data_IF_086791061813
#
_entry.id   IF_086791061813
#
_cell.length_a   1.000
_cell.length_b   1.000
_cell.length_c   1.000
_cell.angle_alpha   90.00
_cell.angle_beta   90.00
_cell.angle_gamma   90.00
#
_symmetry.space_group_name_H-M   'P 1'
#
loop_
_entity.id
_entity.type
_entity.pdbx_description
1 polymer ?
#
# COMPACT_ATOMS: atom_id res chain seq x y z
N UNK A 1 30.67 -31.37 -39.50
CA UNK A 1 29.46 -31.78 -39.84
C UNK A 1 28.41 -31.47 -38.87
N UNK A 2 27.35 -30.58 -39.18
CA UNK A 2 26.29 -29.48 -38.09
C UNK A 2 25.09 -31.28 -37.72
N UNK A 3 24.61 -30.87 -36.55
CA UNK A 3 23.44 -32.05 -35.83
C UNK A 3 21.95 -30.96 -36.40
N UNK A 4 21.38 -31.74 -36.91
CA UNK A 4 19.83 -31.36 -37.57
C UNK A 4 18.84 -31.71 -36.02
N UNK A 5 18.17 -31.04 -35.14
CA UNK A 5 16.87 -30.89 -34.22
C UNK A 5 15.56 -31.32 -35.17
N UNK A 6 14.94 -32.53 -34.71
CA UNK A 6 13.88 -32.36 -35.34
C UNK A 6 12.78 -33.65 -34.79
N UNK A 7 12.05 -33.23 -33.80
CA UNK A 7 10.56 -34.05 -33.83
C UNK A 7 9.80 -32.97 -33.34
N UNK A 8 8.75 -32.33 -33.89
CA UNK A 8 7.80 -31.40 -33.38
C UNK A 8 6.51 -32.30 -32.89
N UNK A 9 6.26 -32.85 -31.64
CA UNK A 9 4.37 -33.41 -31.38
C UNK A 9 3.57 -32.07 -31.65
N UNK A 10 2.99 -32.34 -32.59
CA UNK A 10 1.63 -31.35 -33.02
C UNK A 10 0.79 -31.60 -31.64
N UNK A 11 0.29 -30.66 -30.89
CA UNK A 11 -0.87 -30.91 -29.61
C UNK A 11 -2.29 -30.44 -30.60
N UNK A 12 -3.27 -31.09 -30.42
CA UNK A 12 -4.49 -30.99 -31.15
C UNK A 12 -5.64 -30.18 -29.74
N UNK A 13 -5.79 -29.17 -30.02
CA UNK A 13 -6.15 -28.10 -29.56
C UNK A 13 -7.80 -27.75 -28.57
N UNK A 14 -8.39 -28.88 -30.09
CA UNK A 14 -9.80 -29.20 -30.21
C UNK A 14 -10.43 -30.16 -29.32
N UNK A 15 -9.15 -31.13 -29.17
CA UNK A 15 -9.97 -31.83 -28.06
C UNK A 15 -9.89 -31.48 -26.31
N UNK A 16 -9.00 -30.90 -26.10
CA UNK A 16 -8.56 -30.21 -24.48
C UNK A 16 -10.21 -29.26 -24.32
N UNK A 17 -10.60 -28.44 -25.29
CA UNK A 17 -11.12 -27.56 -25.17
C UNK A 17 -12.84 -28.17 -25.07
N UNK A 18 -12.91 -29.06 -25.69
CA UNK A 18 -14.44 -29.85 -25.67
C UNK A 18 -14.46 -30.51 -24.15
N UNK A 19 -13.00 -31.29 -23.71
CA UNK A 19 -13.12 -31.46 -21.85
C UNK A 19 -13.20 -30.37 -21.28
N UNK A 20 -13.06 -29.96 -21.44
CA UNK A 20 -12.75 -28.39 -20.43
C UNK A 20 -14.31 -27.59 -20.30
N UNK A 21 -14.85 -27.76 -21.65
CA UNK A 21 -16.55 -27.03 -21.69
C UNK A 21 -17.42 -28.31 -20.57
N UNK A 22 -17.13 -29.22 -21.22
CA UNK A 22 -18.10 -31.04 -20.22
C UNK A 22 -17.82 -30.29 -18.69
N UNK A 23 -16.47 -30.24 -18.09
CA UNK A 23 -16.11 -29.67 -16.63
C UNK A 23 -16.63 -28.63 -15.99
N UNK A 24 -17.26 -27.81 -16.75
CA UNK A 24 -17.95 -26.33 -16.19
C UNK A 24 -19.25 -26.84 -15.05
N UNK A 25 -19.30 -27.51 -14.26
CA UNK A 25 -20.14 -27.30 -13.48
C UNK A 25 -20.10 -26.20 -12.55
N UNK A 26 -21.15 -25.91 -12.42
CA UNK A 26 -20.86 -24.28 -11.31
C UNK A 26 -20.43 -24.70 -10.27
N UNK A 27 -19.30 -24.04 -9.98
CA UNK A 27 -19.07 -23.84 -8.37
C UNK A 27 -19.14 -22.47 -8.50
N UNK A 28 -19.05 -21.76 -6.81
CA UNK A 28 -19.25 -20.55 -6.59
C UNK A 28 -18.15 -20.15 -5.67
N UNK A 29 -17.89 -19.34 -5.20
CA UNK A 29 -16.55 -19.34 -4.40
C UNK A 29 -16.79 -19.44 -2.73
N UNK A 30 -16.12 -19.80 -1.90
CA UNK A 30 -15.82 -20.28 -0.69
C UNK A 30 -15.06 -19.29 -0.12
N UNK A 31 -15.89 -18.31 0.56
CA UNK A 31 -15.29 -16.74 0.59
C UNK A 31 -15.19 -16.71 2.22
N UNK A 32 -15.41 -17.61 2.96
CA UNK A 32 -15.36 -17.52 4.84
C UNK A 32 -15.82 -18.76 5.25
N UNK A 33 -15.09 -19.06 6.48
CA UNK A 33 -15.74 -20.69 7.04
C UNK A 33 -16.95 -19.83 8.43
N UNK A 34 -16.86 -18.54 8.44
CA UNK A 34 -17.93 -18.05 9.37
C UNK A 34 -19.08 -18.84 9.10
N UNK A 35 -19.40 -19.43 10.10
CA UNK A 35 -20.80 -19.84 10.43
C UNK A 35 -20.89 -21.45 9.51
N UNK A 36 -19.90 -21.87 9.23
CA UNK A 36 -20.11 -23.35 8.45
C UNK A 36 -19.63 -24.23 9.15
N UNK A 37 -20.37 -25.35 9.99
CA UNK A 37 -20.16 -26.00 10.98
C UNK A 37 -19.05 -27.42 10.16
N UNK A 38 -17.81 -28.01 10.75
CA UNK A 38 -17.07 -28.26 9.88
C UNK A 38 -17.51 -29.97 10.29
N UNK A 39 -18.57 -29.97 10.66
CA UNK A 39 -18.83 -31.27 11.47
C UNK A 39 -18.25 -31.79 13.06
N UNK A 40 -18.32 -32.89 13.75
CA UNK A 40 -17.77 -33.45 14.70
C UNK A 40 -17.30 -34.96 14.07
N UNK A 41 -16.34 -35.36 14.82
CA UNK A 41 -15.72 -36.93 14.81
C UNK A 41 -15.56 -37.33 15.76
N UNK A 42 -15.97 -38.33 16.50
CA UNK A 42 -15.66 -39.55 17.20
C UNK A 42 -15.11 -40.35 17.22
N UNK A 43 -14.66 -41.40 18.05
CA UNK A 43 -13.49 -42.70 18.25
C UNK A 43 -14.48 -43.68 19.17
N UNK A 44 -14.54 -44.50 18.71
CA UNK A 44 -14.93 -45.90 19.76
C UNK A 44 -13.53 -46.68 20.42
N UNK A 45 -13.74 -47.33 21.33
CA UNK A 45 -12.05 -47.88 21.80
C UNK A 45 -11.45 -48.91 20.85
N UNK A 46 -11.99 -49.69 19.64
CA UNK A 46 -11.95 -50.28 18.77
C UNK A 46 -10.89 -49.83 17.22
N UNK A 47 -10.99 -47.85 17.36
CA UNK A 47 -10.34 -47.19 16.58
C UNK A 47 -11.16 -46.70 15.73
N UNK A 48 -12.84 -47.40 15.81
CA UNK A 48 -13.52 -46.83 14.44
C UNK A 48 -14.23 -45.44 14.60
N UNK A 49 -14.38 -44.25 13.18
CA UNK A 49 -14.16 -43.02 13.71
C UNK A 49 -16.03 -43.03 13.44
N UNK A 50 -16.60 -41.87 13.51
CA UNK A 50 -18.04 -41.48 13.73
C UNK A 50 -17.69 -39.94 12.88
N UNK A 51 -17.79 -39.82 11.54
CA UNK A 51 -18.69 -38.32 11.35
C UNK A 51 -19.74 -37.92 11.65
N UNK A 52 -20.16 -36.77 12.25
CA UNK A 52 -21.46 -35.99 12.42
C UNK A 52 -20.80 -34.50 11.30
N UNK A 53 -21.77 -34.49 10.83
CA UNK A 53 -22.02 -33.14 9.84
C UNK A 53 -20.71 -33.19 9.12
N UNK A 54 -20.27 -33.93 8.75
CA UNK A 54 -18.83 -33.39 7.99
C UNK A 54 -19.41 -32.91 6.50
N UNK A 55 -18.75 -32.18 6.32
CA UNK A 55 -19.25 -31.14 4.79
C UNK A 55 -18.32 -32.54 3.78
N UNK A 56 -19.13 -32.87 2.87
CA UNK A 56 -18.91 -34.05 1.77
C UNK A 56 -19.16 -32.73 0.40
N UNK A 57 -17.53 -33.77 -0.12
CA UNK A 57 -17.71 -32.74 -1.38
C UNK A 57 -17.63 -31.28 -2.02
N UNK A 58 -16.85 -30.74 -0.85
CA UNK A 58 -15.78 -29.39 -0.76
C UNK A 58 -14.51 -29.93 -1.56
N UNK A 59 -14.34 -28.73 -2.76
CA UNK A 59 -12.79 -28.68 -3.64
C UNK A 59 -12.38 -27.45 -3.15
N UNK A 60 -10.96 -27.24 -3.00
CA UNK A 60 -10.74 -25.70 -3.06
C UNK A 60 -10.35 -25.91 -5.20
N UNK A 61 -10.52 -24.79 -5.10
CA UNK A 61 -10.41 -24.06 -6.85
C UNK A 61 -9.55 -22.96 -7.26
N UNK A 62 -8.95 -23.01 -7.93
CA UNK A 62 -8.48 -21.48 -8.03
C UNK A 62 -9.53 -20.75 -8.84
N UNK A 63 -9.78 -19.51 -8.20
CA UNK A 63 -10.54 -18.65 -9.02
C UNK A 63 -9.76 -18.42 -10.55
N UNK A 64 -10.04 -18.14 -11.69
CA UNK A 64 -9.42 -17.82 -12.67
C UNK A 64 -9.74 -16.17 -12.25
N UNK A 65 -8.41 -15.34 -12.24
CA UNK A 65 -8.70 -13.83 -12.50
C UNK A 65 -8.64 -13.48 -13.61
N UNK A 66 -9.47 -12.60 -13.73
CA UNK A 66 -9.93 -11.55 -14.87
C UNK A 66 -9.05 -10.18 -14.38
N UNK A 67 -8.27 -10.08 -15.47
CA UNK A 67 -8.06 -9.06 -15.85
C UNK A 67 -8.43 -7.50 -15.92
N UNK A 68 -8.63 -6.73 -14.86
CA UNK A 68 -9.30 -5.53 -15.12
C UNK A 68 -8.91 -4.24 -15.80
N UNK A 69 -9.43 -3.43 -16.18
CA UNK A 69 -8.86 -2.26 -16.09
C UNK A 69 -8.65 -1.62 -15.00
N UNK A 70 -6.71 -0.56 -14.60
CA UNK A 70 -6.34 -0.18 -14.20
C UNK A 70 -7.88 0.91 -12.81
N UNK A 71 -7.92 0.46 -11.79
CA UNK A 71 -8.44 1.17 -11.10
C UNK A 71 -8.60 2.49 -11.13
N UNK A 72 -7.40 2.11 -11.47
CA UNK A 72 -6.71 4.26 -11.07
C UNK A 72 -5.56 4.54 -12.21
N UNK A 73 -5.95 5.21 -13.48
CA UNK A 73 -5.18 5.15 -14.29
C UNK A 73 -4.75 6.97 -14.06
N UNK A 74 -3.45 6.92 -14.67
CA UNK A 74 -2.50 8.43 -14.69
C UNK A 74 -3.56 9.44 -15.71
N UNK A 75 -4.14 10.58 -14.87
CA UNK A 75 -4.52 11.66 -15.80
C UNK A 75 -4.21 12.60 -15.81
N UNK A 76 -2.90 13.57 -15.03
CA UNK A 76 -2.80 14.76 -14.15
C UNK A 76 -0.91 14.28 -14.38
N UNK A 77 -0.24 15.70 -14.57
CA UNK A 77 1.19 15.82 -14.87
C UNK A 77 1.68 15.14 -13.60
N UNK A 78 1.79 15.04 -12.42
CA UNK A 78 2.24 15.10 -11.11
C UNK A 78 2.00 13.33 -10.86
N UNK A 79 1.36 12.55 -11.70
CA UNK A 79 1.16 11.19 -11.50
C UNK A 79 1.81 10.00 -12.43
N UNK A 80 2.42 11.18 -13.11
CA UNK A 80 3.92 10.93 -14.14
C UNK A 80 4.71 9.33 -13.39
N UNK A 81 4.78 8.94 -12.32
CA UNK A 81 5.50 7.85 -12.95
C UNK A 81 4.35 7.31 -11.29
N UNK A 82 4.67 6.44 -10.16
CA UNK A 82 3.79 5.08 -10.02
C UNK A 82 3.15 5.66 -8.97
N UNK A 83 1.53 5.38 -9.01
CA UNK A 83 0.87 5.90 -8.00
C UNK A 83 0.52 4.98 -6.80
N UNK A 84 0.62 4.67 -5.93
CA UNK A 84 0.58 4.35 -4.60
C UNK A 84 -0.50 4.76 -3.99
N UNK A 85 -1.55 4.03 -3.21
CA UNK A 85 -2.51 4.58 -2.70
C UNK A 85 -3.03 4.11 -1.07
N UNK A 86 -2.14 4.53 -0.47
CA UNK A 86 -1.80 4.32 1.20
C UNK A 86 -3.01 4.71 1.94
N UNK A 87 -4.31 5.17 1.09
CA UNK A 87 -5.54 5.29 2.36
C UNK A 87 -6.52 5.46 1.80
N UNK A 88 -7.53 4.29 1.60
CA UNK A 88 -9.31 4.72 1.04
C UNK A 88 -10.11 4.73 2.36
N UNK A 89 -11.18 5.58 2.76
CA UNK A 89 -11.87 5.65 3.68
C UNK A 89 -13.14 5.84 2.54
N UNK A 90 -14.79 4.79 3.12
CA UNK A 90 -15.48 5.79 2.63
C UNK A 90 -16.42 6.00 3.76
N UNK A 91 -17.03 7.15 3.52
CA UNK A 91 -18.02 8.86 4.23
C UNK A 91 -19.41 8.63 3.20
N UNK A 92 -20.01 8.36 3.99
CA UNK A 92 -21.39 8.43 3.71
C UNK A 92 -21.13 7.56 1.80
N UNK A 93 -21.92 8.33 1.10
CA UNK A 93 -21.63 8.00 -0.43
C UNK A 93 -20.70 7.99 -1.46
N UNK A 94 -19.87 8.44 -0.39
CA UNK A 94 -18.52 8.95 -1.16
C UNK A 94 -16.90 7.67 -0.92
N UNK A 95 -15.91 7.87 -1.95
CA UNK A 95 -15.10 6.95 -1.25
C UNK A 95 -14.15 8.66 -1.42
N UNK A 96 -13.17 8.44 -0.31
CA UNK A 96 -11.82 9.73 -0.42
C UNK A 96 -10.18 8.80 -0.75
N UNK A 97 -9.69 9.08 -1.20
CA UNK A 97 -8.54 8.34 -1.77
C UNK A 97 -7.11 9.27 -1.16
N UNK A 98 -6.39 9.06 -0.29
CA UNK A 98 -5.41 9.86 -0.06
C UNK A 98 -3.95 8.76 -1.36
N UNK A 99 -3.46 9.51 -1.75
CA UNK A 99 -2.71 8.09 -2.75
C UNK A 99 -1.29 9.57 -2.86
N UNK A 100 -0.03 8.59 -2.98
CA UNK A 100 1.59 9.26 -3.05
C UNK A 100 1.32 8.96 -4.46
N UNK A 101 2.50 9.47 -5.45
CA UNK A 101 3.36 9.34 -6.52
C UNK A 101 4.61 9.17 -6.73
N UNK A 102 5.21 8.66 -6.67
CA UNK A 102 6.28 8.16 -6.94
C UNK A 102 7.12 8.58 -8.47
N UNK A 103 8.00 9.59 -8.56
CA UNK A 103 8.17 10.56 -10.12
C UNK A 103 8.93 8.76 -10.89
N UNK A 104 8.56 8.82 -11.92
CA UNK A 104 9.60 7.46 -13.07
C UNK A 104 10.75 8.58 -13.28
N UNK A 105 11.77 8.36 -12.82
CA UNK A 105 13.33 8.20 -13.32
C UNK A 105 13.28 8.64 -14.63
N UNK A 106 12.42 7.66 -15.10
CA UNK A 106 12.88 7.46 -16.69
C UNK A 106 12.02 8.93 -17.57
N UNK A 107 10.66 9.21 -17.09
CA UNK A 107 9.64 9.65 -17.52
C UNK A 107 10.55 11.30 -17.95
N UNK A 108 10.21 11.71 -19.56
CA UNK A 108 11.09 13.03 -19.75
C UNK A 108 10.97 14.47 -18.97
N UNK A 109 9.63 14.29 -18.38
CA UNK A 109 8.86 15.35 -17.59
C UNK A 109 10.28 15.75 -16.38
N UNK A 110 10.18 14.35 -15.71
CA UNK A 110 11.17 14.45 -14.27
C UNK A 110 12.61 14.16 -14.70
N UNK A 111 13.05 13.93 -15.67
CA UNK A 111 14.21 14.38 -16.19
C UNK A 111 14.65 15.50 -16.76
N UNK A 112 13.84 16.40 -16.71
CA UNK A 112 13.81 17.79 -16.91
C UNK A 112 13.84 18.69 -15.96
N UNK A 113 13.65 18.09 -14.52
CA UNK A 113 13.94 18.59 -13.03
C UNK A 113 11.98 18.84 -13.11
N UNK A 114 11.15 18.84 -13.72
CA UNK A 114 10.12 19.34 -12.96
C UNK A 114 9.55 17.99 -11.93
N UNK A 115 10.26 17.15 -11.24
CA UNK A 115 9.66 16.96 -10.69
C UNK A 115 10.97 15.92 -9.62
N UNK A 116 10.87 16.56 -8.16
CA UNK A 116 11.99 15.65 -7.88
C UNK A 116 12.08 14.47 -7.45
N UNK A 117 12.90 13.79 -8.12
CA UNK A 117 13.45 12.32 -8.99
C UNK A 117 13.42 11.43 -7.44
N UNK A 118 13.53 11.85 -6.62
CA UNK A 118 14.02 11.24 -5.02
C UNK A 118 13.44 11.28 -4.39
N UNK A 119 12.72 10.46 -3.31
CA UNK A 119 11.65 11.01 -2.48
C UNK A 119 10.07 10.38 -2.86
N UNK A 120 9.26 9.60 -1.93
CA UNK A 120 7.93 9.55 -2.13
C UNK A 120 7.41 11.37 -2.35
N UNK A 121 6.81 11.89 -3.34
CA UNK A 121 7.25 13.16 -4.34
C UNK A 121 5.98 13.68 -4.05
N UNK A 122 4.80 13.36 -3.92
CA UNK A 122 3.44 14.37 -3.74
C UNK A 122 2.47 13.56 -3.04
N UNK A 123 2.18 13.55 -1.92
CA UNK A 123 0.57 13.48 -1.53
C UNK A 123 -0.73 14.22 -2.55
N UNK A 124 -1.62 13.78 -2.83
CA UNK A 124 -2.65 13.94 -3.74
C UNK A 124 -3.78 13.23 -2.54
N UNK A 125 -4.96 13.82 -3.54
CA UNK A 125 -6.20 13.48 -3.18
C UNK A 125 -7.56 12.81 -4.60
N UNK A 126 -7.59 12.10 -4.13
CA UNK A 126 -9.38 11.53 -4.89
C UNK A 126 -10.38 11.23 -4.13
N UNK A 127 -11.63 11.54 -5.39
CA UNK A 127 -12.90 11.02 -4.55
C UNK A 127 -13.73 10.21 -5.69
N UNK A 128 -14.49 9.49 -5.32
CA UNK A 128 -15.05 8.73 -6.14
C UNK A 128 -16.98 8.23 -5.40
N UNK A 129 -17.44 7.99 -6.38
CA UNK A 129 -19.45 7.60 -5.71
C UNK A 129 -19.26 6.21 -6.14
N UNK A 130 -18.53 5.44 -6.44
CA UNK A 130 -18.40 3.75 -7.24
C UNK A 130 -17.28 3.42 -6.81
N UNK A 131 -15.97 4.05 -6.62
CA UNK A 131 -14.65 3.69 -5.96
C UNK A 131 -13.74 3.29 -7.67
N UNK A 132 -14.53 3.19 -8.99
CA UNK A 132 -13.87 3.30 -10.13
C UNK A 132 -13.25 4.48 -11.04
N UNK A 133 -14.76 5.37 -10.78
CA UNK A 133 -14.46 6.67 -11.46
C UNK A 133 -13.68 8.10 -10.04
N UNK A 134 -12.55 8.17 -10.76
CA UNK A 134 -11.97 8.86 -9.34
C UNK A 134 -11.44 10.46 -10.15
N UNK A 135 -12.59 11.54 -8.94
CA UNK A 135 -12.20 12.58 -9.56
C UNK A 135 -11.18 13.38 -8.49
N UNK A 136 -10.09 14.48 -8.99
CA UNK A 136 -9.34 14.70 -8.86
C UNK A 136 -9.30 16.47 -8.23
N UNK A 137 -9.97 16.58 -7.18
CA UNK A 137 -10.56 18.12 -6.86
C UNK A 137 -9.20 18.83 -6.85
N UNK A 138 -9.47 20.43 -7.52
CA UNK A 138 -8.63 21.52 -7.20
C UNK A 138 -8.53 22.00 -5.91
N UNK A 139 -7.46 21.46 -4.90
CA UNK A 139 -7.64 21.91 -3.67
C UNK A 139 -7.12 23.53 -2.91
N UNK A 140 -6.12 23.63 -4.52
CA UNK A 140 -5.88 24.99 -3.98
C UNK A 140 -4.43 25.49 -2.82
N UNK A 141 -3.70 24.39 -2.91
CA UNK A 141 -2.63 24.20 -1.22
C UNK A 141 -1.62 24.59 -1.68
N UNK A 142 -1.17 23.44 -2.42
CA UNK A 142 0.48 23.19 -2.90
C UNK A 142 0.73 23.44 -4.55
N UNK A 143 1.62 24.72 -4.48
CA UNK A 143 1.80 25.18 -5.94
C UNK A 143 2.56 23.98 -6.61
N UNK A 144 2.48 23.53 -7.86
CA UNK A 144 3.07 22.52 -8.70
C UNK A 144 2.87 23.18 -9.95
N UNK A 145 4.25 23.16 -10.68
CA UNK A 145 4.13 23.68 -12.35
C UNK A 145 3.35 24.78 -12.29
N UNK A 146 3.53 25.82 -11.55
CA UNK A 146 2.56 27.26 -11.67
C UNK A 146 1.12 26.99 -11.52
N UNK A 147 0.93 25.55 -10.87
CA UNK A 147 -0.65 25.48 -10.83
C UNK A 147 -1.06 24.91 -9.12
N UNK A 148 -1.82 25.56 -8.65
CA UNK A 148 -2.06 24.74 -6.72
C UNK A 148 -2.83 23.76 -7.00
N UNK A 149 -3.10 22.86 -8.03
CA UNK A 149 -3.62 21.27 -7.89
C UNK A 149 -3.33 20.50 -6.91
N UNK A 150 -4.79 19.85 -6.63
CA UNK A 150 -5.13 18.66 -5.92
C UNK A 150 -3.98 18.01 -4.75
N UNK A 151 -3.11 18.74 -4.43
CA UNK A 151 -1.86 18.57 -3.44
C UNK A 151 -2.08 18.44 -1.76
N UNK A 152 -2.59 17.45 -1.36
CA UNK A 152 -2.64 17.49 0.70
C UNK A 152 -1.29 18.24 1.16
N UNK A 153 -1.08 19.27 1.55
CA UNK A 153 0.04 19.43 2.06
C UNK A 153 0.27 18.92 3.21
N UNK A 154 1.58 18.26 2.81
CA UNK A 154 2.07 17.03 4.57
C UNK A 154 3.63 17.00 3.82
N UNK A 155 4.70 17.20 4.19
CA UNK A 155 5.88 17.23 4.58
C UNK A 155 6.28 15.44 4.68
N UNK A 156 5.18 15.35 5.78
CA UNK A 156 4.87 13.80 5.57
C UNK A 156 4.26 12.95 5.47
N UNK A 157 5.01 12.75 4.19
CA UNK A 157 4.45 10.74 3.53
C UNK A 157 3.74 10.46 3.98
N UNK A 158 1.91 10.62 4.62
CA UNK A 158 1.38 9.57 5.67
C UNK A 158 1.50 8.18 5.17
N UNK A 159 1.19 6.90 6.08
CA UNK A 159 1.20 5.40 5.33
C UNK A 159 -0.64 5.18 5.29
N UNK A 160 -1.15 6.09 6.30
CA UNK A 160 -2.40 5.24 6.33
C UNK A 160 -3.16 7.09 7.03
N UNK A 161 -4.06 7.14 6.64
CA UNK A 161 -5.54 8.17 6.97
C UNK A 161 -6.40 7.26 7.19
N UNK A 162 -7.22 7.68 8.91
CA UNK A 162 -8.76 6.90 9.23
C UNK A 162 -9.20 8.66 9.21
N UNK A 163 -10.51 8.00 9.23
CA UNK A 163 -11.33 8.98 10.23
C UNK A 163 -11.83 8.43 10.96
N UNK A 164 -11.62 9.24 12.13
CA UNK A 164 -11.78 8.99 13.71
C UNK A 164 -13.01 8.91 14.01
N UNK A 165 -13.82 7.72 14.70
CA UNK A 165 -15.08 7.76 15.20
C UNK A 165 -15.31 8.44 16.76
N UNK A 166 -14.46 9.17 17.10
CA UNK A 166 -14.37 9.54 18.57
C UNK A 166 -13.76 11.18 18.56
N UNK A 167 -13.23 11.23 16.67
CA UNK A 167 -12.57 12.71 16.70
C UNK A 167 -13.44 13.88 16.95
N UNK A 168 -12.72 15.14 17.29
CA UNK A 168 -13.92 15.90 17.35
C UNK A 168 -13.95 16.73 15.68
N UNK A 169 -14.56 17.88 15.50
CA UNK A 169 -14.41 18.55 14.20
C UNK A 169 -12.90 18.92 13.83
N UNK A 170 -12.00 19.45 14.84
CA UNK A 170 -10.95 19.73 14.52
C UNK A 170 -9.46 18.30 14.20
N UNK A 171 -10.40 17.22 14.76
CA UNK A 171 -9.15 16.23 14.40
C UNK A 171 -10.18 15.16 14.06
N UNK A 172 -10.89 15.16 13.05
CA UNK A 172 -12.23 14.15 12.35
C UNK A 172 -11.32 13.49 11.76
N UNK A 173 -10.14 13.80 11.19
CA UNK A 173 -9.02 12.69 10.58
C UNK A 173 -7.80 12.52 11.53
N UNK A 174 -7.31 11.21 11.43
CA UNK A 174 -6.13 10.73 12.05
C UNK A 174 -4.94 9.82 10.95
N UNK A 175 -3.78 10.90 11.08
CA UNK A 175 -3.11 9.65 9.87
C UNK A 175 -1.47 9.56 10.46
N UNK A 176 -1.00 8.69 10.29
CA UNK A 176 0.10 8.04 10.93
C UNK A 176 1.41 7.93 9.41
N UNK A 177 2.50 8.55 9.41
CA UNK A 177 3.67 8.06 8.80
C UNK A 177 4.94 7.62 9.61
N UNK A 178 5.47 6.79 8.34
CA UNK A 178 6.77 6.50 8.97
C UNK A 178 8.16 7.56 8.62
N UNK A 179 9.51 7.69 9.09
CA UNK A 179 10.38 8.59 9.27
C UNK A 179 11.31 8.01 9.78
N UNK A 180 12.41 8.38 9.97
CA UNK A 180 13.83 8.24 10.96
C UNK A 180 14.38 8.93 11.30
N UNK A 181 15.04 9.10 12.48
CA UNK A 181 15.52 9.95 13.36
C UNK A 181 16.88 9.09 12.81
N UNK A 182 18.12 10.38 12.84
CA UNK A 182 19.32 9.83 12.35
C UNK A 182 20.11 10.41 13.26
N UNK A 183 21.25 9.96 13.56
CA UNK A 183 22.46 10.45 14.04
C UNK A 183 23.68 10.34 13.38
N UNK A 184 24.56 10.70 13.28
CA UNK A 184 26.01 10.58 13.36
C UNK A 184 27.25 11.14 14.38
N UNK A 185 27.47 10.02 14.50
CA UNK A 185 28.58 9.79 15.52
C UNK A 185 28.03 9.84 16.80
N UNK A 186 26.66 9.77 16.82
CA UNK A 186 25.85 9.81 18.31
C UNK A 186 25.00 11.54 18.59
N UNK A 187 25.22 12.16 17.56
CA UNK A 187 24.69 13.23 17.38
C UNK A 187 23.71 13.27 16.27
N UNK A 188 21.87 14.20 16.64
CA UNK A 188 21.24 14.00 16.04
C UNK A 188 21.39 15.04 14.95
N UNK A 189 20.85 14.88 13.75
CA UNK A 189 21.24 15.04 12.53
C UNK A 189 19.89 15.01 11.66
N UNK A 190 19.83 16.17 10.86
CA UNK A 190 18.70 16.01 9.73
C UNK A 190 18.72 15.22 8.75
N UNK A 191 17.44 14.74 8.01
CA UNK A 191 17.64 13.46 6.93
C UNK A 191 18.17 14.36 6.34
N UNK A 192 17.93 15.62 6.01
CA UNK A 192 19.21 16.31 4.69
C UNK A 192 20.54 15.89 4.59
N UNK A 193 21.13 16.33 5.76
CA UNK A 193 22.74 16.05 6.12
C UNK A 193 22.66 14.61 6.02
N UNK A 194 21.86 13.80 6.57
CA UNK A 194 22.00 12.19 6.17
C UNK A 194 22.30 11.74 4.48
N UNK A 195 21.34 12.66 3.95
CA UNK A 195 21.50 12.29 2.69
C UNK A 195 23.10 13.31 1.69
N UNK A 196 23.06 14.01 2.10
CA UNK A 196 24.26 14.42 1.60
C UNK A 196 25.58 13.80 1.87
N UNK A 197 25.37 13.19 3.50
CA UNK A 197 26.60 12.64 3.81
C UNK A 197 26.07 10.84 2.59
N UNK A 198 25.25 11.01 2.71
CA UNK A 198 24.97 9.22 1.55
C UNK A 198 25.82 9.51 0.37
N UNK A 199 25.71 10.75 -0.15
CA UNK A 199 25.69 11.05 -1.36
C UNK A 199 26.99 11.19 -1.81
N UNK A 200 27.83 11.74 -0.58
CA UNK A 200 29.36 12.05 -0.60
C UNK A 200 30.22 10.40 -0.70
N UNK A 201 29.54 9.40 0.14
CA UNK A 201 29.71 8.47 0.62
C UNK A 201 29.84 7.61 -1.13
N UNK A 202 28.51 7.10 -1.65
CA UNK A 202 28.38 6.69 -2.60
C UNK A 202 29.74 7.45 -4.01
N UNK A 203 29.72 8.69 -3.93
CA UNK A 203 30.40 9.49 -5.05
C UNK A 203 31.83 9.08 -4.61
N UNK A 204 32.81 8.92 -3.53
CA UNK A 204 33.71 8.66 -3.05
C UNK A 204 34.13 7.06 -3.33
N UNK A 205 33.22 6.08 -3.65
CA UNK A 205 33.46 4.40 -3.76
C UNK A 205 33.93 4.16 -2.28
N UNK A 206 34.53 2.75 -3.05
CA UNK A 206 35.48 1.81 -2.01
C UNK A 206 36.66 2.29 -0.94
N UNK A 207 37.24 3.75 -1.62
CA UNK A 207 38.41 4.57 -1.36
C UNK A 207 38.16 5.07 -0.48
N UNK A 208 37.13 6.13 -0.33
CA UNK A 208 36.83 6.88 0.47
C UNK A 208 36.20 6.77 1.91
N UNK A 209 36.85 6.35 2.83
CA UNK A 209 36.91 6.81 4.61
C UNK A 209 36.21 8.12 4.64
N UNK A 210 34.71 7.97 4.77
CA UNK A 210 33.87 8.76 5.71
C UNK A 210 33.58 8.21 6.65
N UNK A 211 34.64 8.43 7.31
CA UNK A 211 34.61 7.47 9.25
C UNK A 211 33.70 8.36 9.74
N UNK A 212 32.04 8.16 9.29
CA UNK A 212 31.23 8.84 10.07
C UNK A 212 30.28 7.48 10.53
N UNK A 213 29.76 6.98 11.76
CA UNK A 213 28.69 6.03 11.89
C UNK A 213 27.48 6.83 11.76
N UNK A 214 26.33 6.32 10.67
CA UNK A 214 25.24 6.65 11.02
C UNK A 214 24.48 6.27 11.18
N UNK A 215 23.45 5.96 12.39
CA UNK A 215 22.70 5.41 12.95
C UNK A 215 21.39 5.87 12.37
N UNK A 216 20.44 5.26 12.01
CA UNK A 216 19.14 5.74 11.82
C UNK A 216 18.04 4.77 12.89
N UNK A 217 17.46 5.55 13.23
CA UNK A 217 16.24 4.56 14.40
C UNK A 217 14.61 5.30 13.52
N UNK A 218 14.04 4.15 13.06
CA UNK A 218 12.72 4.16 12.48
C UNK A 218 11.89 4.54 13.56
N UNK A 219 10.88 5.51 13.37
CA UNK A 219 9.92 6.15 14.29
C UNK A 219 8.36 6.17 13.27
N UNK A 220 7.36 6.50 14.28
CA UNK A 220 6.06 6.50 13.44
C UNK A 220 5.67 8.13 14.22
N UNK A 221 5.49 8.74 12.93
CA UNK A 221 4.87 9.95 13.22
C UNK A 221 3.14 10.30 13.25
N UNK A 222 2.63 10.89 13.84
CA UNK A 222 0.64 11.28 13.32
C UNK A 222 0.89 12.65 13.45
N UNK A 223 -0.41 12.59 13.12
CA UNK A 223 -0.79 14.49 12.76
C UNK A 223 -2.47 14.22 12.93
N UNK A 224 -3.22 15.12 12.93
CA UNK A 224 -4.84 15.15 12.81
C UNK A 224 -5.44 16.10 11.75
N UNK A 225 -6.32 16.62 11.75
CA UNK A 225 -6.70 17.56 10.54
C UNK A 225 -8.13 17.47 10.47
N UNK A 226 -9.30 18.57 10.46
CA UNK A 226 -10.36 18.63 10.17
C UNK A 226 -10.73 18.29 8.85
N UNK A 227 -10.25 18.60 7.81
CA UNK A 227 -10.47 18.39 6.86
C UNK A 227 -10.31 17.10 5.95
N UNK A 228 -9.54 16.51 6.32
CA UNK A 228 -8.04 15.33 5.67
C UNK A 228 -7.46 16.30 4.26
N UNK A 229 -7.23 17.34 4.68
CA UNK A 229 -5.91 17.68 3.61
C UNK A 229 -5.13 18.91 4.19
N UNK A 230 -5.65 19.36 5.73
CA UNK A 230 -4.56 20.11 6.16
C UNK A 230 -4.04 19.86 7.31
N UNK A 231 -3.25 19.31 7.77
CA UNK A 231 -2.33 18.14 8.75
C UNK A 231 -1.89 19.33 9.61
N UNK A 232 -2.58 18.88 11.08
CA UNK A 232 -1.20 19.75 12.13
C UNK A 232 -0.75 18.05 12.58
N UNK A 233 0.95 18.60 12.34
CA UNK A 233 1.68 17.67 12.76
C UNK A 233 1.80 17.26 14.65
N UNK A 234 1.98 15.98 15.47
CA UNK A 234 2.23 15.97 16.47
C UNK A 234 3.61 16.29 16.69
N UNK A 235 4.02 17.12 17.42
CA UNK A 235 5.13 17.08 17.80
C UNK A 235 6.24 15.97 18.10
N UNK A 236 5.92 15.27 18.60
CA UNK A 236 6.97 13.90 18.67
C UNK A 236 6.04 12.75 18.75
N UNK A 237 7.20 11.39 17.76
CA UNK A 237 6.85 10.39 17.31
C UNK A 237 6.25 9.72 18.56
N UNK A 238 5.05 9.09 17.95
CA UNK A 238 3.88 8.04 19.06
C UNK A 238 4.54 6.84 18.98
N UNK A 239 5.30 6.55 18.55
CA UNK A 239 6.34 5.49 18.53
C UNK A 239 7.28 4.88 18.07
N UNK A 240 8.42 4.45 18.79
CA UNK A 240 9.72 4.24 18.36
C UNK A 240 10.32 3.20 19.17
N UNK A 241 11.29 2.46 18.57
CA UNK A 241 12.00 0.83 18.80
C UNK A 241 11.88 0.11 20.35
N UNK A 242 12.03 -0.96 20.24
CA UNK A 242 12.72 -2.07 19.18
C UNK A 242 12.30 -2.56 17.87
N UNK A 243 10.62 -2.05 17.75
CA UNK A 243 9.93 -3.10 16.65
C UNK A 243 10.70 -2.47 15.60
N UNK A 244 10.78 -3.38 14.46
CA UNK A 244 11.32 -3.70 13.02
C UNK A 244 9.54 -3.43 12.41
N UNK A 245 9.62 -1.78 11.60
CA UNK A 245 8.71 -1.37 11.11
C UNK A 245 8.82 -1.71 9.65
N UNK A 246 8.39 -2.63 9.05
CA UNK A 246 8.57 -3.14 7.39
C UNK A 246 6.81 -2.88 6.93
N UNK A 247 6.60 -2.90 5.64
CA UNK A 247 5.06 -2.92 4.98
C UNK A 247 4.10 -1.49 5.52
N UNK A 248 3.28 -1.27 4.49
CA UNK A 248 2.44 -0.41 4.90
C UNK A 248 1.64 -0.94 6.65
N UNK A 249 1.37 0.39 7.66
CA UNK A 249 1.11 0.26 9.11
C UNK A 249 -0.36 0.87 8.58
N UNK A 250 -1.34 0.54 9.67
CA UNK A 250 -2.25 1.00 9.78
C UNK A 250 -2.79 1.02 11.09
N UNK A 251 -3.04 2.89 11.16
CA UNK A 251 -3.52 3.54 12.18
C UNK A 251 -5.23 3.06 12.69
N UNK A 252 -6.13 2.62 13.21
CA UNK A 252 -7.30 2.32 13.40
C UNK A 252 -7.41 2.25 14.84
N UNK A 253 -8.89 2.67 15.51
CA UNK A 253 -9.88 2.42 16.61
C UNK A 253 -10.30 1.29 16.96
N UNK A 254 -10.30 0.53 17.74
CA UNK A 254 -10.62 -0.62 18.81
C UNK A 254 -11.76 -0.06 19.41
N UNK A 255 -13.05 -0.17 19.20
CA UNK A 255 -14.26 0.07 19.84
C UNK A 255 -14.42 -0.75 20.94
N UNK A 256 -13.31 -2.31 21.21
CA UNK A 256 -13.80 -3.34 22.19
C UNK A 256 -13.10 -2.52 23.32
N UNK A 257 -11.52 -2.39 22.92
CA UNK A 257 -10.64 -1.93 23.90
C UNK A 257 -11.04 -0.77 24.36
N UNK A 258 -11.63 0.83 23.17
CA UNK A 258 -11.62 1.74 23.41
C UNK A 258 -10.71 2.39 22.93
N UNK A 259 -9.38 1.72 22.37
CA UNK A 259 -7.66 2.58 21.91
C UNK A 259 -7.64 2.16 20.48
N UNK A 260 -6.46 3.49 20.39
CA UNK A 260 -6.08 3.24 18.60
C UNK A 260 -4.70 2.46 18.87
N UNK A 261 -4.93 1.93 17.70
CA UNK A 261 -3.59 0.63 16.99
C UNK A 261 -3.27 0.62 16.28
N UNK A 262 -2.23 0.06 16.05
CA UNK A 262 -1.12 0.83 14.85
C UNK A 262 -0.47 -1.36 14.97
#
# INVERSE_FOLDING_TARGET
MPFELGTTLAFNEDEEKRQMDELQAKTLPALDWHGIWPGYVSHDDEGLYFPQDLPTGIRLAVQQAECSDPVMARQKRWEAGNIHYPSLVKEGDRYRLWYCCFADPEDPWVKAGHVPGKVPGLWCYAESGDGFHWERPELGRVEYDGSKDNKVGSSYGYMNVMRDPNGSDEERYKAIGITAKFEVDGQPVSRAEVLELRAKREAAGDAGEIGANITSQVVVTAGVSADGYSWTHLPEPIMAPPFLLDTQNILTYDADSGKYVI
#
